data_IF_428728922522
#
_entry.id   IF_428728922522
#
_cell.length_a   1.000
_cell.length_b   1.000
_cell.length_c   1.000
_cell.angle_alpha   90.00
_cell.angle_beta   90.00
_cell.angle_gamma   90.00
#
_symmetry.space_group_name_H-M   'P 1'
#
loop_
_entity.id
_entity.type
_entity.pdbx_description
1 polymer ?
#
# COMPACT_ATOMS: atom_id res chain seq x y z
N UNK A 1 -20.23 -6.80 -3.65
CA UNK A 1 -19.54 -6.30 -3.81
C UNK A 1 -18.44 -6.65 -3.88
N UNK A 2 -18.35 -6.64 -4.00
CA UNK A 2 -17.55 -6.92 -4.64
C UNK A 2 -16.15 -5.51 -4.31
N UNK A 3 -16.20 -5.66 -4.67
CA UNK A 3 -14.92 -4.83 -4.38
C UNK A 3 -13.87 -5.25 -3.99
N UNK A 4 -12.61 -4.87 -3.80
CA UNK A 4 -11.54 -5.47 -3.92
C UNK A 4 -11.35 -5.42 -2.57
N UNK A 5 -11.28 -7.25 -2.44
CA UNK A 5 -10.89 -7.65 -0.64
C UNK A 5 -10.00 -8.16 -0.72
N UNK A 6 -9.54 -8.57 0.50
CA UNK A 6 -8.19 -9.44 0.44
C UNK A 6 -8.49 -10.82 -0.23
N UNK A 7 -6.86 -11.60 -0.99
CA UNK A 7 -7.87 -12.79 -1.78
C UNK A 7 -7.97 -13.98 -0.36
N UNK A 8 -7.01 -13.34 0.57
CA UNK A 8 -7.33 -14.43 1.96
C UNK A 8 -6.92 -13.80 2.68
N UNK A 9 -7.70 -14.31 4.16
CA UNK A 9 -8.10 -13.51 5.33
C UNK A 9 -7.19 -13.23 6.10
N UNK A 10 -7.06 -11.87 6.28
CA UNK A 10 -6.30 -11.03 6.56
C UNK A 10 -6.73 -10.35 7.98
N UNK A 11 -6.03 -10.62 9.23
CA UNK A 11 -6.23 -9.87 10.30
C UNK A 11 -7.12 -8.33 10.17
N UNK A 12 -7.81 -7.73 10.87
CA UNK A 12 -8.61 -6.38 10.90
C UNK A 12 -8.18 -5.74 11.35
N UNK A 13 -6.87 -5.79 11.95
CA UNK A 13 -6.06 -4.93 13.20
C UNK A 13 -4.51 -5.34 12.27
N UNK A 14 -4.57 -5.89 11.23
CA UNK A 14 -2.94 -5.90 10.45
C UNK A 14 -2.46 -4.92 10.14
N UNK A 15 -1.42 -5.15 9.52
CA UNK A 15 -0.82 -3.98 9.21
C UNK A 15 -1.11 -3.17 8.17
N UNK A 16 -0.82 -1.58 8.20
CA UNK A 16 -1.00 -1.59 6.62
C UNK A 16 0.43 -0.96 5.89
N UNK A 17 0.32 -1.43 5.34
CA UNK A 17 1.81 -1.03 4.19
C UNK A 17 1.29 -0.29 3.26
N UNK A 18 2.78 1.25 3.38
CA UNK A 18 2.33 1.91 2.67
C UNK A 18 3.87 2.02 1.60
N UNK A 19 3.67 1.73 0.10
CA UNK A 19 5.18 1.84 -0.92
C UNK A 19 4.98 2.28 -1.74
N UNK A 20 5.82 3.44 -1.88
CA UNK A 20 6.36 4.13 -3.05
C UNK A 20 6.86 5.60 -2.56
N UNK A 21 7.49 5.71 -4.10
CA UNK A 21 8.39 7.19 -4.25
C UNK A 21 7.72 7.91 -3.48
N UNK A 22 7.62 8.99 -2.26
CA UNK A 22 7.43 10.15 -2.11
C UNK A 22 7.87 11.11 -1.47
N UNK A 23 7.71 12.50 -2.02
CA UNK A 23 7.72 13.52 -1.22
C UNK A 23 7.25 14.06 -0.20
N UNK A 24 5.93 13.44 0.48
CA UNK A 24 5.04 13.45 1.41
C UNK A 24 6.20 12.56 2.47
N UNK A 25 6.28 13.01 3.63
CA UNK A 25 7.61 12.37 4.49
C UNK A 25 6.54 11.33 5.52
N UNK A 26 7.49 10.25 6.00
CA UNK A 26 6.69 9.44 6.75
C UNK A 26 6.03 10.17 7.73
N UNK A 27 6.52 11.42 8.56
CA UNK A 27 6.39 11.19 9.91
C UNK A 27 4.65 12.04 9.85
N UNK A 28 4.45 12.66 8.63
CA UNK A 28 2.92 13.14 7.93
C UNK A 28 1.90 12.37 7.73
N UNK A 29 2.42 11.45 7.30
CA UNK A 29 2.27 10.70 6.67
C UNK A 29 1.37 9.99 7.94
N UNK A 30 2.38 9.62 9.35
CA UNK A 30 1.49 8.94 10.30
C UNK A 30 0.81 9.53 10.74
N UNK A 31 1.45 11.16 11.12
CA UNK A 31 0.22 11.99 11.93
C UNK A 31 -1.36 12.26 11.13
N UNK A 32 -1.42 11.79 9.48
CA UNK A 32 -2.85 11.82 9.08
C UNK A 32 -3.11 10.58 9.67
N UNK A 33 -2.71 9.17 9.96
CA UNK A 33 -3.56 7.99 10.41
C UNK A 33 -3.79 8.57 11.70
N UNK A 34 -3.13 9.46 12.71
CA UNK A 34 -3.11 9.61 13.78
C UNK A 34 -4.68 10.27 13.89
N UNK A 35 -4.54 11.29 12.79
CA UNK A 35 -5.88 11.79 13.18
C UNK A 35 -7.32 11.30 12.56
N UNK A 36 -7.05 10.28 12.19
CA UNK A 36 -8.31 9.29 12.22
C UNK A 36 -8.06 7.90 13.00
N UNK A 37 -7.20 7.74 14.10
CA UNK A 37 -8.06 6.72 14.83
C UNK A 37 -6.67 5.55 15.00
N UNK A 38 -5.34 6.04 13.64
CA UNK A 38 -4.77 4.68 13.59
C UNK A 38 -3.65 5.16 14.16
N UNK A 39 -3.39 3.71 14.93
CA UNK A 39 -2.04 3.85 15.62
C UNK A 39 -0.46 3.93 14.64
N UNK A 40 0.23 4.69 15.06
CA UNK A 40 1.45 4.55 14.17
C UNK A 40 1.95 3.31 13.89
N UNK A 41 1.81 2.32 15.05
CA UNK A 41 2.70 1.05 14.86
C UNK A 41 1.89 0.38 13.90
N UNK A 42 0.94 0.12 13.42
CA UNK A 42 -0.18 -0.13 12.46
C UNK A 42 0.69 -0.08 11.10
N UNK A 43 1.29 0.82 10.86
CA UNK A 43 1.83 1.32 9.14
C UNK A 43 3.30 0.99 9.39
N UNK A 44 3.76 0.28 8.04
CA UNK A 44 4.75 -0.14 7.53
C UNK A 44 5.25 0.60 6.30
N UNK A 45 6.40 1.37 5.70
CA UNK A 45 6.09 2.47 5.11
C UNK A 45 7.38 2.48 4.60
N UNK A 46 7.86 2.40 3.22
CA UNK A 46 9.27 2.50 2.76
C UNK A 46 8.62 3.59 1.40
N UNK A 47 8.93 4.91 1.62
CA UNK A 47 9.04 5.95 1.14
C UNK A 47 9.87 6.35 -0.37
N UNK A 48 11.32 5.62 -0.05
CA UNK A 48 12.25 5.55 -0.83
C UNK A 48 12.14 4.77 -2.41
N UNK A 49 12.02 5.23 -3.58
CA UNK A 49 12.12 5.06 -4.48
C UNK A 49 12.87 3.83 -4.69
N UNK A 50 13.94 4.12 -4.71
CA UNK A 50 15.30 3.57 -4.81
C UNK A 50 15.37 2.04 -4.15
N UNK A 51 14.90 2.11 -2.53
CA UNK A 51 14.57 1.08 -1.67
C UNK A 51 13.90 0.30 -1.79
N UNK A 52 12.87 0.50 -2.86
CA UNK A 52 11.45 -0.31 -3.25
C UNK A 52 11.94 -1.63 -3.94
N UNK A 53 13.37 -1.27 -4.96
CA UNK A 53 13.61 -2.30 -5.74
C UNK A 53 14.30 -3.46 -4.57
N UNK A 54 14.62 -3.15 -3.60
CA UNK A 54 15.24 -4.39 -2.57
C UNK A 54 14.45 -4.48 -1.55
N UNK A 55 13.21 -3.87 -1.13
CA UNK A 55 12.04 -4.21 -0.18
C UNK A 55 11.40 -5.50 -0.61
N UNK A 56 11.39 -6.31 0.65
CA UNK A 56 11.14 -7.81 0.67
C UNK A 56 9.77 -8.15 0.32
N UNK A 57 8.88 -7.44 -0.85
CA UNK A 57 7.31 -7.79 -0.74
C UNK A 57 7.15 -9.19 -0.24
N UNK A 58 8.05 -10.20 -0.99
CA UNK A 58 7.37 -11.94 -0.30
C UNK A 58 7.16 -12.12 0.90
N UNK A 59 7.43 -11.27 1.88
CA UNK A 59 7.42 -11.19 2.96
C UNK A 59 5.87 -11.16 3.49
N UNK A 60 5.20 -10.73 2.46
CA UNK A 60 3.71 -10.38 2.92
C UNK A 60 2.72 -11.70 1.89
N UNK A 61 3.24 -12.06 1.48
CA UNK A 61 2.78 -13.97 0.67
C UNK A 61 2.57 -14.82 2.05
N UNK A 62 0.75 -14.39 1.62
CA UNK A 62 0.03 -15.53 2.94
C UNK A 62 0.15 -15.34 4.20
N UNK A 63 0.25 -13.12 4.10
CA UNK A 63 0.61 -13.04 6.02
C UNK A 63 -0.21 -12.34 6.24
N UNK A 64 -0.94 -13.02 7.17
CA UNK A 64 -2.46 -13.11 7.79
C UNK A 64 -2.23 -11.12 8.34
N UNK A 65 -0.82 -11.30 8.77
CA UNK A 65 -0.81 -9.85 9.87
C UNK A 65 -0.79 -8.75 8.74
N UNK A 66 -0.50 -8.85 7.88
CA UNK A 66 -0.98 -7.70 6.45
C UNK A 66 -2.53 -7.38 6.30
N UNK A 67 -2.87 -6.15 6.58
CA UNK A 67 -4.16 -6.19 6.19
C UNK A 67 -4.42 -5.57 4.79
N UNK A 68 -3.45 -4.45 4.15
CA UNK A 68 -3.88 -3.73 3.09
C UNK A 68 -2.07 -3.43 2.69
N UNK A 69 -2.16 -2.99 1.29
CA UNK A 69 -0.84 -2.50 0.52
C UNK A 69 -1.19 -1.19 -0.30
N UNK A 70 -0.49 0.03 0.36
CA UNK A 70 -1.35 1.64 -0.33
C UNK A 70 0.07 1.78 -1.07
N UNK A 71 -0.38 1.89 -2.35
CA UNK A 71 0.84 1.99 -3.33
C UNK A 71 0.74 3.10 -4.19
N UNK A 72 2.11 3.75 -4.37
CA UNK A 72 2.26 5.01 -5.13
C UNK A 72 3.69 4.42 -5.94
N UNK A 73 4.23 5.66 -6.30
CA UNK A 73 5.11 4.99 -7.89
C UNK A 73 5.98 4.37 -7.24
N UNK A 74 5.89 3.37 -7.88
CA UNK A 74 6.71 2.22 -8.29
C UNK A 74 7.87 1.87 -8.88
N UNK A 75 9.21 0.76 -8.18
CA UNK A 75 10.17 0.81 -10.10
C UNK A 75 9.39 -0.27 -10.67
N UNK A 76 9.54 -0.74 -11.99
CA UNK A 76 9.62 -1.89 -12.88
C UNK A 76 9.98 -2.94 -12.04
N UNK A 77 9.18 -3.84 -12.10
CA UNK A 77 9.95 -5.53 -11.37
C UNK A 77 10.89 -5.95 -12.59
N UNK A 78 11.66 -6.40 -12.23
CA UNK A 78 12.87 -7.64 -12.93
C UNK A 78 13.25 -6.54 -14.28
N UNK A 79 14.55 -7.14 -13.86
CA UNK A 79 15.17 -6.78 -15.20
C UNK A 79 14.90 -6.86 -16.66
N UNK A 80 14.67 -5.80 -17.24
CA UNK A 80 14.31 -6.09 -18.80
C UNK A 80 12.92 -6.92 -19.07
N UNK A 81 12.09 -6.85 -18.16
CA UNK A 81 11.00 -7.86 -18.68
C UNK A 81 10.17 -6.91 -19.25
N UNK A 82 10.80 -6.18 -19.93
CA UNK A 82 9.67 -5.64 -20.93
C UNK A 82 8.40 -5.40 -21.18
N UNK A 83 7.37 -5.57 -20.06
CA UNK A 83 6.12 -6.18 -20.05
C UNK A 83 5.72 -4.95 -19.38
N UNK A 84 6.45 -3.98 -18.82
CA UNK A 84 5.91 -3.32 -17.86
C UNK A 84 4.74 -3.45 -16.59
N UNK A 85 5.06 -4.58 -16.27
CA UNK A 85 4.77 -5.56 -14.83
C UNK A 85 5.98 -4.51 -14.21
N UNK A 86 4.95 -4.02 -12.80
CA UNK A 86 5.77 -3.46 -11.89
C UNK A 86 5.72 -4.39 -10.65
N UNK A 87 6.27 -3.70 -9.21
CA UNK A 87 6.07 -4.36 -8.28
C UNK A 87 4.32 -4.61 -7.81
N UNK A 88 3.95 -3.26 -8.32
CA UNK A 88 2.38 -2.65 -7.85
C UNK A 88 1.61 -4.11 -8.79
N UNK A 89 1.95 -4.46 -9.98
CA UNK A 89 1.09 -5.12 -10.70
C UNK A 89 1.32 -7.16 -10.75
N UNK A 90 2.64 -7.16 -9.92
CA UNK A 90 2.45 -8.56 -9.33
C UNK A 90 1.60 -8.35 -7.91
N UNK A 91 2.03 -7.79 -7.39
CA UNK A 91 1.02 -7.87 -6.05
C UNK A 91 -0.40 -7.48 -6.32
N UNK A 92 -1.26 -6.80 -7.08
CA UNK A 92 -2.46 -7.20 -7.66
C UNK A 92 -2.96 -8.59 -8.05
N UNK A 93 -2.17 -8.86 -8.81
CA UNK A 93 -2.35 -9.87 -9.81
C UNK A 93 -2.19 -11.17 -9.01
N UNK A 94 -1.17 -11.49 -8.12
CA UNK A 94 -1.27 -12.66 -7.21
C UNK A 94 -2.39 -12.80 -6.06
N UNK A 95 -2.71 -14.11 -6.13
CA UNK A 95 -3.87 -14.26 -4.88
C UNK A 95 -2.99 -14.28 -3.49
N UNK A 96 -1.48 -14.45 -3.27
CA UNK A 96 -0.51 -14.50 -2.25
C UNK A 96 -0.69 -13.29 -1.50
N UNK A 97 -0.85 -12.10 -1.86
CA UNK A 97 -1.11 -10.81 -1.27
C UNK A 97 -2.27 -10.48 -0.56
N UNK A 98 -2.02 -9.29 0.19
CA UNK A 98 -3.36 -8.73 1.06
C UNK A 98 -3.91 -8.23 -0.25
N UNK A 99 -4.93 -7.21 0.45
CA UNK A 99 -5.75 -5.96 -0.76
C UNK A 99 -4.81 -4.94 -0.62
N UNK A 100 -4.77 -4.60 -2.23
CA UNK A 100 -3.94 -3.61 -2.67
C UNK A 100 -4.44 -2.53 -3.17
N UNK A 101 -4.69 -1.19 -3.00
CA UNK A 101 -5.10 -0.23 -3.34
C UNK A 101 -3.74 0.58 -4.48
N UNK A 102 -4.72 1.18 -4.94
CA UNK A 102 -3.34 2.83 -5.60
C UNK A 102 -3.48 3.79 -4.99
N UNK A 103 -2.57 4.75 -4.65
CA UNK A 103 -2.88 6.18 -4.75
C UNK A 103 -2.16 6.65 -5.77
N UNK A 104 -3.18 7.78 -6.03
CA UNK A 104 -3.16 8.64 -7.28
C UNK A 104 -3.60 9.47 -7.61
N UNK A 105 -3.04 10.54 -8.31
CA UNK A 105 -3.53 12.21 -8.18
C UNK A 105 -3.50 12.05 -10.00
N UNK A 106 -4.68 12.92 -10.62
CA UNK A 106 -5.19 12.66 -11.91
C UNK A 106 -4.81 11.22 -12.11
N UNK A 107 -4.00 11.01 -13.49
CA UNK A 107 -3.88 9.99 -14.02
C UNK A 107 -2.62 8.77 -13.23
N UNK A 108 -1.89 9.32 -12.27
CA UNK A 108 -0.91 8.88 -12.06
C UNK A 108 -0.70 7.98 -10.52
N UNK A 109 0.18 7.85 -10.49
CA UNK A 109 0.50 7.30 -9.33
C UNK A 109 1.26 8.46 -8.18
N UNK A 110 0.82 8.94 -7.50
CA UNK A 110 1.86 9.74 -6.44
C UNK A 110 0.96 9.85 -5.08
N UNK A 111 1.90 9.66 -4.29
CA UNK A 111 1.07 9.95 -2.80
C UNK A 111 1.13 11.26 -2.79
N UNK A 112 0.17 11.72 -2.39
CA UNK A 112 -0.18 13.30 -1.97
C UNK A 112 -0.59 12.81 -0.27
N UNK A 113 -0.83 14.24 0.79
CA UNK A 113 -1.50 14.06 1.95
C UNK A 113 -3.12 13.99 1.67
N UNK A 114 -3.68 14.38 0.31
CA UNK A 114 -4.76 14.81 0.46
C UNK A 114 -5.67 12.69 -0.12
N UNK A 115 -4.58 12.31 -1.06
CA UNK A 115 -5.21 10.85 -1.54
C UNK A 115 -4.94 10.12 -0.31
N UNK A 116 -3.50 9.84 0.32
CA UNK A 116 -3.28 9.40 1.41
C UNK A 116 -4.79 9.34 2.40
N UNK A 117 -5.17 10.54 2.75
CA UNK A 117 -5.72 10.61 3.97
C UNK A 117 -7.59 10.44 3.33
N UNK A 118 -7.56 10.55 1.79
CA UNK A 118 -8.77 10.13 1.22
C UNK A 118 -9.26 8.80 1.19
N UNK A 119 -8.24 7.80 0.95
CA UNK A 119 -7.74 6.10 0.83
C UNK A 119 -8.10 5.88 2.52
N UNK A 120 -7.17 6.24 3.45
CA UNK A 120 -7.27 5.88 5.15
C UNK A 120 -8.99 6.02 5.19
N UNK A 121 -9.67 7.01 4.60
CA UNK A 121 -11.19 7.34 5.57
C UNK A 121 -12.07 6.36 4.43
N UNK A 122 -11.42 6.28 3.28
CA UNK A 122 -12.34 5.15 2.81
C UNK A 122 -12.85 4.34 3.61
N UNK A 123 -11.39 3.33 3.78
CA UNK A 123 -10.79 1.83 4.38
C UNK A 123 -11.76 2.16 5.90
N UNK A 124 -11.60 3.16 6.26
CA UNK A 124 -11.77 3.27 7.80
C UNK A 124 -13.49 3.17 7.46
N UNK A 125 -14.29 4.08 6.75
CA UNK A 125 -15.93 4.05 6.23
C UNK A 125 -16.47 2.94 5.96
N UNK A 126 -15.29 2.19 5.36
CA UNK A 126 -15.83 0.32 5.45
C UNK A 126 -15.56 -0.53 6.08
N UNK A 127 -14.98 0.09 7.20
CA UNK A 127 -14.90 -1.10 8.03
C UNK A 127 -13.55 -1.99 8.17
N UNK A 128 -13.32 -1.43 7.15
CA UNK A 128 -12.34 -2.22 6.19
C UNK A 128 -10.39 -2.48 7.62
N UNK A 129 -10.35 -1.16 8.04
CA UNK A 129 -9.20 -1.12 8.46
C UNK A 129 -9.74 -0.77 9.95
#
# INVERSE_FOLDING_TARGET
MIGTKSKFDTYPDGKIVVLGGSTVKEDVLLAIGKQLGIDKTRFEICLDYDALQKYNVRKMQYAPQYRVILCGPAPHSGQGKGDSSSIITELENSDAYPRVERLVAGNELKITKSNFRAKLQELVDEGYI
#
